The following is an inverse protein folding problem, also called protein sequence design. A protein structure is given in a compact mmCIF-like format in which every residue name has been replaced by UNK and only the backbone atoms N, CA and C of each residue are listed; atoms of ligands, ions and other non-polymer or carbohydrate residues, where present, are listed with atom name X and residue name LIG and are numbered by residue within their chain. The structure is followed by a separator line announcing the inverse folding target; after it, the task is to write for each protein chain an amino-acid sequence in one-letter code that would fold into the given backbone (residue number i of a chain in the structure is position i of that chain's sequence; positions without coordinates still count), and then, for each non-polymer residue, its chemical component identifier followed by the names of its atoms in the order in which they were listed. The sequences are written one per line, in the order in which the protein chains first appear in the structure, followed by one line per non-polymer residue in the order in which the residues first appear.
data_IF_170458820994
#
_entry.id   IF_170458820994
#
_cell.length_a   1.000
_cell.length_b   1.000
_cell.length_c   1.000
_cell.angle_alpha   90.00
_cell.angle_beta   90.00
_cell.angle_gamma   90.00
#
_symmetry.space_group_name_H-M   'P 1'
#
loop_
_entity.id
_entity.type
_entity.pdbx_description
1 polymer ?
#
# COMPACT_ATOMS: atom_id res chain seq x y z
N UNK A 1 -8.22 -19.05 -17.83
CA UNK A 1 -7.08 -18.27 -18.85
C UNK A 1 -7.08 -17.37 -19.86
N UNK A 2 -7.79 -16.83 -20.60
CA UNK A 2 -8.01 -16.57 -21.85
C UNK A 2 -8.08 -15.01 -21.98
N UNK A 3 -7.63 -14.34 -21.19
CA UNK A 3 -7.43 -12.84 -21.44
C UNK A 3 -6.27 -12.39 -21.50
N UNK A 4 -6.80 -11.70 -23.27
CA UNK A 4 -5.61 -11.32 -23.51
C UNK A 4 -4.86 -9.57 -23.24
N UNK A 5 -5.44 -9.60 -21.96
CA UNK A 5 -5.03 -7.96 -21.51
C UNK A 5 -3.80 -8.78 -20.23
N UNK A 6 -2.53 -8.50 -20.56
CA UNK A 6 -0.98 -8.62 -20.04
C UNK A 6 -1.00 -7.59 -19.07
N UNK A 7 -1.36 -8.21 -17.96
CA UNK A 7 -1.15 -7.98 -16.51
C UNK A 7 0.43 -8.14 -15.53
N UNK A 8 1.20 -6.73 -15.62
CA UNK A 8 2.34 -6.73 -15.14
C UNK A 8 1.76 -6.45 -13.81
N UNK A 9 2.19 -7.65 -12.99
CA UNK A 9 2.06 -7.83 -11.14
C UNK A 9 3.01 -6.67 -10.59
N UNK A 10 3.51 -5.58 -11.51
CA UNK A 10 4.51 -4.67 -10.52
C UNK A 10 3.66 -3.48 -9.28
N UNK A 11 2.13 -3.38 -9.89
CA UNK A 11 1.45 -2.74 -9.19
C UNK A 11 1.18 -3.58 -7.87
N UNK A 12 0.75 -4.92 -7.83
CA UNK A 12 1.16 -5.34 -6.68
C UNK A 12 1.84 -5.27 -5.70
N UNK A 13 3.15 -5.52 -6.22
CA UNK A 13 4.54 -5.29 -5.71
C UNK A 13 4.26 -4.30 -4.79
N UNK A 14 3.89 -2.91 -5.31
CA UNK A 14 4.06 -2.17 -4.88
C UNK A 14 3.39 -1.98 -3.58
N UNK A 15 2.09 -2.63 -3.34
CA UNK A 15 1.15 -2.63 -2.51
C UNK A 15 1.61 -3.88 -1.71
N UNK A 16 2.33 -4.39 -1.70
CA UNK A 16 2.82 -5.20 -0.79
C UNK A 16 4.66 -4.77 -0.15
N UNK A 17 5.48 -3.47 -1.03
CA UNK A 17 5.75 -2.94 -0.18
C UNK A 17 5.34 -1.38 0.74
N UNK A 18 3.64 -0.80 0.00
CA UNK A 18 3.30 0.09 1.30
C UNK A 18 2.43 -0.19 2.34
N UNK A 19 2.69 -1.39 2.21
CA UNK A 19 2.11 -2.79 3.45
C UNK A 19 3.20 -2.69 4.59
N UNK A 20 3.99 -3.08 3.94
CA UNK A 20 5.74 -3.16 4.77
C UNK A 20 6.08 -1.50 5.32
N UNK A 21 6.12 -0.61 4.44
CA UNK A 21 5.95 0.65 4.93
C UNK A 21 5.41 1.37 6.26
N UNK A 22 3.85 0.74 6.12
CA UNK A 22 2.65 1.05 7.25
C UNK A 22 3.36 0.52 8.16
N UNK A 23 3.72 -0.81 8.22
CA UNK A 23 3.90 -1.81 9.22
C UNK A 23 5.60 -1.24 9.70
N UNK A 24 6.64 -0.66 9.36
CA UNK A 24 7.87 -0.39 9.80
C UNK A 24 8.05 0.67 9.96
N UNK A 25 7.11 1.55 9.73
CA UNK A 25 7.14 3.45 10.13
C UNK A 25 5.54 3.71 10.21
N UNK A 26 5.25 3.19 11.26
CA UNK A 26 3.67 3.97 11.92
C UNK A 26 3.56 5.23 12.11
N UNK A 27 4.47 6.11 12.45
CA UNK A 27 5.26 7.28 12.43
C UNK A 27 5.56 8.14 11.51
N UNK A 28 5.75 7.72 10.19
CA UNK A 28 6.33 8.58 9.14
C UNK A 28 5.22 9.40 8.86
N UNK A 29 5.22 10.61 8.60
CA UNK A 29 4.60 12.18 8.08
C UNK A 29 5.10 11.99 6.26
N UNK A 30 4.17 12.53 5.78
CA UNK A 30 4.38 13.28 4.19
C UNK A 30 3.79 14.68 4.44
N UNK A 31 4.15 15.49 3.80
CA UNK A 31 3.81 16.73 3.60
C UNK A 31 3.19 16.63 2.41
N UNK A 32 1.50 17.05 2.81
CA UNK A 32 0.81 16.91 1.93
C UNK A 32 -0.31 17.94 1.51
N UNK A 33 -0.42 18.17 0.33
CA UNK A 33 -2.11 19.22 0.13
C UNK A 33 -2.82 19.23 0.44
N UNK A 34 -3.26 19.07 1.83
CA UNK A 34 -4.67 19.59 2.43
C UNK A 34 -5.55 20.77 1.73
N UNK A 35 -6.92 20.59 0.74
CA UNK A 35 -7.27 21.58 0.69
C UNK A 35 -8.86 21.82 1.50
N UNK A 36 -8.23 22.79 2.35
CA UNK A 36 -9.39 23.29 3.43
C UNK A 36 -10.18 24.28 2.67
N UNK A 37 -11.45 24.15 1.92
CA UNK A 37 -12.17 24.89 1.31
C UNK A 37 -11.91 25.60 -0.11
N UNK A 38 -11.08 27.08 0.06
CA UNK A 38 -10.41 27.59 -0.86
C UNK A 38 -9.01 27.64 -0.73
N UNK A 39 -8.35 27.45 0.35
CA UNK A 39 -7.09 27.38 0.78
C UNK A 39 -6.65 26.34 0.67
N UNK A 40 -5.04 26.07 0.22
CA UNK A 40 -4.51 25.29 -0.40
C UNK A 40 -3.29 25.02 0.83
N UNK A 41 -3.45 24.21 1.82
CA UNK A 41 -2.58 24.26 2.98
C UNK A 41 -1.60 22.79 3.05
N UNK A 42 -0.56 23.29 2.90
CA UNK A 42 0.64 22.12 3.14
C UNK A 42 0.51 21.88 4.98
N UNK A 43 0.34 20.31 4.87
CA UNK A 43 0.55 20.22 6.08
C UNK A 43 0.88 18.62 6.36
N UNK A 44 1.66 18.34 7.70
CA UNK A 44 2.43 16.94 7.70
C UNK A 44 1.11 15.90 8.25
N UNK A 45 0.93 14.82 7.20
CA UNK A 45 0.07 14.16 7.81
C UNK A 45 0.48 12.88 7.80
N UNK A 46 0.50 11.69 8.96
CA UNK A 46 0.90 10.52 9.28
C UNK A 46 0.70 9.48 7.22
N UNK A 47 1.21 8.87 7.15
CA UNK A 47 1.57 8.00 5.79
C UNK A 47 0.44 6.76 5.89
N UNK A 48 0.08 6.43 7.38
CA UNK A 48 -0.49 5.11 7.40
C UNK A 48 -2.26 5.90 6.74
N UNK A 49 -2.58 7.10 7.23
CA UNK A 49 -3.81 7.69 6.62
C UNK A 49 -4.04 7.11 4.96
N UNK A 50 -3.12 7.49 4.44
CA UNK A 50 -3.03 7.51 3.07
C UNK A 50 -3.56 6.09 2.67
N UNK A 51 -2.32 5.30 2.77
CA UNK A 51 -2.46 3.77 2.71
C UNK A 51 -3.62 3.26 2.84
N UNK A 52 -3.79 3.21 4.09
CA UNK A 52 -5.28 2.78 5.11
C UNK A 52 -6.72 3.03 3.50
N UNK A 53 -6.43 4.52 3.66
CA UNK A 53 -7.75 4.79 2.57
C UNK A 53 -7.84 4.10 1.72
N UNK A 54 -6.01 4.27 0.44
CA UNK A 54 -6.56 3.67 -0.22
C UNK A 54 -6.47 2.63 -0.49
N UNK A 55 -6.05 1.69 0.61
CA UNK A 55 -6.41 0.33 0.46
C UNK A 55 -8.03 -0.27 0.76
N UNK A 56 -8.90 0.68 1.55
CA UNK A 56 -10.17 0.52 1.47
C UNK A 56 -11.13 0.53 0.13
N UNK A 57 -9.96 1.86 -0.69
CA UNK A 57 -10.56 1.83 -1.92
C UNK A 57 -10.61 0.74 -2.68
N UNK A 58 -9.08 0.30 -2.85
CA UNK A 58 -9.03 -1.18 -3.65
C UNK A 58 -10.25 -2.47 -3.28
N UNK A 59 -10.37 -2.59 -1.91
CA UNK A 59 -11.41 -3.19 -1.71
C UNK A 59 -12.81 -3.30 -1.82
N UNK A 60 -13.39 -1.89 -2.16
CA UNK A 60 -14.70 -1.26 -2.07
C UNK A 60 -14.50 -1.31 -3.83
N UNK A 61 -13.41 -0.74 -4.43
CA UNK A 61 -13.60 -1.18 -6.34
C UNK A 61 -13.51 -2.36 -6.65
N UNK A 62 -12.54 -3.48 -5.74
CA UNK A 62 -12.72 -4.42 -5.89
C UNK A 62 -14.29 -5.43 -6.19
N UNK A 63 -14.97 -5.00 -4.99
CA UNK A 63 -16.25 -5.17 -4.86
C UNK A 63 -17.08 -5.32 -5.77
N UNK A 64 -17.01 -3.60 -6.36
CA UNK A 64 -17.51 -3.20 -7.54
C UNK A 64 -17.22 -3.74 -8.52
N UNK A 65 -16.12 -4.35 -8.94
CA UNK A 65 -15.93 -4.20 -10.29
C UNK A 65 -16.34 -6.20 -10.66
N UNK A 66 -17.07 -6.88 -9.25
CA UNK A 66 -17.70 -8.07 -9.57
C UNK A 66 -19.25 -8.28 -10.33
N UNK A 67 -19.53 -6.74 -9.86
CA UNK A 67 -20.83 -6.50 -10.37
C UNK A 67 -20.87 -6.18 -11.76
N UNK A 68 -20.16 -5.52 -12.14
CA UNK A 68 -19.08 -5.71 -13.61
C UNK A 68 -18.27 -6.37 -14.30
N UNK A 69 -19.54 -7.90 -15.25
CA UNK A 69 -18.65 -8.49 -16.06
C UNK A 69 -17.84 -7.61 -17.05
N UNK A 70 -16.45 -7.14 -16.85
CA UNK A 70 -15.75 -6.78 -17.57
C UNK A 70 -15.54 -7.07 -19.29
N UNK A 71 -16.67 -6.29 -19.72
CA UNK A 71 -16.52 -6.51 -21.55
C UNK A 71 -15.58 -6.02 -22.04
N UNK A 72 -14.66 -7.48 -21.52
CA UNK A 72 -13.28 -7.34 -22.72
C UNK A 72 -12.31 -6.16 -22.57
N UNK A 73 -12.53 -5.27 -21.77
CA UNK A 73 -11.59 -3.86 -22.08
C UNK A 73 -10.18 -4.24 -20.93
N UNK A 74 -8.95 -3.76 -20.72
CA UNK A 74 -8.58 -3.52 -19.30
C UNK A 74 -8.91 -2.95 -18.23
N UNK A 75 -8.87 -3.30 -17.41
CA UNK A 75 -9.38 -2.70 -15.72
C UNK A 75 -8.33 -2.65 -15.21
N UNK A 76 -8.73 -2.00 -13.85
CA UNK A 76 -7.33 -1.93 -12.79
C UNK A 76 -7.64 -3.64 -12.42
N UNK A 77 -6.63 -4.11 -11.58
CA UNK A 77 -6.94 -5.16 -10.69
C UNK A 77 -6.69 -4.97 -9.64
N UNK A 78 -7.89 -4.59 -9.25
CA UNK A 78 -7.55 -4.37 -8.05
C UNK A 78 -7.68 -5.60 -6.84
N UNK A 79 -7.75 -7.07 -7.33
CA UNK A 79 -7.49 -8.57 -6.74
C UNK A 79 -6.14 -8.23 -6.49
N UNK A 80 -5.37 -7.98 -7.31
CA UNK A 80 -3.43 -8.13 -7.31
C UNK A 80 -2.95 -7.10 -6.61
N UNK A 81 -3.74 -6.02 -5.93
CA UNK A 81 -3.25 -4.94 -5.12
C UNK A 81 -3.70 -5.19 -4.06
N UNK A 82 -5.16 -5.65 -3.71
CA UNK A 82 -5.34 -6.51 -2.41
C UNK A 82 -4.58 -7.76 -1.90
N UNK A 83 -4.04 -8.53 -2.75
CA UNK A 83 -3.33 -9.88 -2.43
C UNK A 83 -2.01 -9.37 -2.27
N UNK A 84 -1.15 -8.57 -3.09
CA UNK A 84 0.02 -7.82 -2.77
C UNK A 84 -0.15 -7.72 -1.66
N UNK A 85 -0.50 -6.42 -0.83
CA UNK A 85 -0.92 -5.91 -0.07
C UNK A 85 -1.04 -6.55 1.24
N UNK A 86 -1.78 -7.73 1.28
CA UNK A 86 -1.82 -8.86 2.50
C UNK A 86 -0.52 -9.66 2.38
N UNK A 87 0.08 -9.94 1.32
CA UNK A 87 0.98 -10.85 1.08
C UNK A 87 2.57 -9.96 1.90
N UNK A 88 2.36 -8.84 1.69
CA UNK A 88 3.33 -7.66 1.80
C UNK A 88 2.89 -7.73 3.41
N UNK A 89 2.19 -7.56 4.37
CA UNK A 89 2.05 -7.36 5.42
C UNK A 89 2.08 -8.52 6.32
N UNK A 90 1.96 -9.79 5.51
CA UNK A 90 2.44 -11.23 6.25
C UNK A 90 3.62 -11.31 6.33
N UNK A 91 4.30 -10.94 5.05
CA UNK A 91 5.97 -11.17 4.91
C UNK A 91 6.97 -10.09 5.57
N UNK A 92 6.54 -8.96 6.32
CA UNK A 92 6.67 -8.16 7.27
C UNK A 92 7.05 -8.56 8.60
N UNK A 93 5.56 -9.02 8.46
CA UNK A 93 5.29 -9.61 9.98
C UNK A 93 6.11 -10.95 10.71
N UNK A 94 5.82 -11.61 9.59
CA UNK A 94 6.65 -13.03 9.78
C UNK A 94 8.51 -12.83 9.27
N UNK A 95 8.56 -12.21 8.42
CA UNK A 95 10.40 -11.71 8.13
C UNK A 95 11.34 -10.84 8.41
N UNK A 96 10.39 -10.04 9.24
CA UNK A 96 11.63 -8.59 9.80
C UNK A 96 11.71 -8.99 11.01
N UNK A 97 13.04 -8.78 11.25
CA UNK A 97 13.78 -8.98 11.98
C UNK A 97 14.31 -7.45 12.67
N UNK A 98 13.85 -6.78 13.62
CA UNK A 98 14.73 -5.55 13.96
C UNK A 98 16.07 -6.02 14.41
N UNK A 99 16.76 -4.70 14.06
CA UNK A 99 18.51 -5.37 13.92
C UNK A 99 18.67 -5.00 16.05
N UNK A 100 19.22 -5.85 15.79
CA UNK A 100 19.45 -6.03 17.75
C UNK A 100 20.83 -4.55 17.32
N UNK A 101 20.75 -3.59 18.42
CA UNK A 101 21.80 -2.55 18.24
C UNK A 101 23.03 -2.96 18.73
N UNK A 102 23.52 -3.08 18.03
CA UNK A 102 25.37 -3.40 18.14
C UNK A 102 25.90 -1.95 19.05
N UNK A 103 24.92 -1.91 20.11
CA UNK A 103 25.63 -1.77 21.46
C UNK A 103 26.59 -2.60 21.93
N UNK A 104 27.72 -2.26 21.75
CA UNK A 104 28.86 -2.72 22.48
C UNK A 104 30.26 -2.45 22.05
N UNK A 105 31.20 -1.91 22.53
CA UNK A 105 32.90 -1.61 22.91
C UNK A 105 33.16 -0.44 21.24
N UNK A 106 33.15 0.49 21.97
CA UNK A 106 33.82 2.46 21.82
C UNK A 106 34.38 2.35 22.93
N UNK A 107 34.36 1.87 24.07
CA UNK A 107 35.08 2.42 25.22
C UNK A 107 35.73 0.77 25.89
N UNK A 108 36.78 0.46 25.21
CA UNK A 108 37.52 -0.29 25.91
C UNK A 108 39.59 0.07 25.71
#
# INVERSE_FOLDING_TARGET
PSSMVPMIGASGAISGVLAGYMTLFPHARVVTLVPIFIFIHFMEVPAWIFIVLWFALQLVQGYLSLGVIADGGGGVAFFAHIGGFLAGLVCVRGLYRKPKGRRQRLFR
#
